data_IF_938013899792
#
_entry.id   IF_938013899792
#
_cell.length_a   1.000
_cell.length_b   1.000
_cell.length_c   1.000
_cell.angle_alpha   90.00
_cell.angle_beta   90.00
_cell.angle_gamma   90.00
#
_symmetry.space_group_name_H-M   'P 1'
#
loop_
_entity.id
_entity.type
_entity.pdbx_description
1 polymer ?
#
# COMPACT_ATOMS: atom_id res chain seq x y z
N UNK A 1 9.95 54.48 57.29
CA UNK A 1 8.52 53.99 56.44
C UNK A 1 8.86 54.09 54.44
N UNK A 2 10.45 54.47 54.69
CA UNK A 2 10.68 54.23 52.61
C UNK A 2 10.86 52.95 52.44
N UNK A 3 11.59 52.09 53.29
CA UNK A 3 12.54 51.01 52.92
C UNK A 3 11.81 49.77 52.19
N UNK A 4 9.99 49.13 52.94
CA UNK A 4 9.86 48.34 53.02
C UNK A 4 8.22 48.83 51.36
N UNK A 5 8.58 49.71 50.86
CA UNK A 5 7.46 50.09 49.98
C UNK A 5 8.41 49.46 48.04
N UNK A 6 10.05 49.46 48.35
CA UNK A 6 10.77 49.88 47.54
C UNK A 6 10.66 48.75 47.15
N UNK A 7 11.14 47.03 47.72
CA UNK A 7 11.30 45.64 48.02
C UNK A 7 9.72 45.31 47.15
N UNK A 8 8.67 45.45 47.79
CA UNK A 8 7.58 45.03 46.98
C UNK A 8 6.96 45.73 45.24
N UNK A 9 7.65 46.92 44.86
CA UNK A 9 7.69 47.50 43.39
C UNK A 9 8.59 46.23 42.87
N UNK A 10 10.08 46.03 42.96
CA UNK A 10 10.52 45.34 42.82
C UNK A 10 10.56 43.70 42.49
N UNK A 11 9.68 42.95 43.58
CA UNK A 11 9.50 41.76 43.05
C UNK A 11 7.95 41.47 42.36
N UNK A 12 6.68 42.52 42.32
CA UNK A 12 6.15 42.60 41.25
C UNK A 12 6.20 43.00 39.85
N UNK A 13 7.56 43.92 39.85
CA UNK A 13 7.89 44.00 38.41
C UNK A 13 9.14 42.40 37.98
N UNK A 14 9.26 41.61 38.85
CA UNK A 14 9.54 40.50 38.27
C UNK A 14 8.59 39.25 38.53
N UNK A 15 7.69 39.20 38.58
CA UNK A 15 6.74 38.35 38.13
C UNK A 15 5.99 38.35 37.10
N UNK A 16 5.94 39.78 36.82
CA UNK A 16 5.25 39.62 35.33
C UNK A 16 6.22 40.03 34.43
N UNK A 17 7.75 39.57 34.16
CA UNK A 17 8.28 39.46 33.43
C UNK A 17 8.97 37.37 33.00
N UNK A 18 8.43 37.03 34.14
CA UNK A 18 8.44 35.65 34.17
C UNK A 18 7.49 34.82 33.62
N UNK A 19 6.10 36.07 33.80
CA UNK A 19 4.81 35.60 33.10
C UNK A 19 4.42 35.38 31.68
N UNK A 20 5.39 36.55 31.13
CA UNK A 20 5.44 36.91 29.87
C UNK A 20 6.56 35.56 28.39
N UNK A 21 7.53 35.19 29.86
CA UNK A 21 7.95 34.18 29.17
C UNK A 21 8.07 32.70 29.25
N UNK A 22 6.27 32.42 29.54
CA UNK A 22 5.75 30.91 29.40
C UNK A 22 4.80 31.03 28.40
N UNK A 23 4.42 32.01 27.71
CA UNK A 23 3.32 32.07 26.70
C UNK A 23 3.88 31.88 25.20
N UNK A 24 5.59 31.79 25.18
CA UNK A 24 6.31 31.84 23.60
C UNK A 24 6.57 29.93 23.57
N UNK A 25 6.46 29.09 24.79
CA UNK A 25 6.55 27.92 24.05
C UNK A 25 5.62 26.46 24.31
N UNK A 26 4.69 26.75 23.83
CA UNK A 26 3.24 25.83 23.20
C UNK A 26 2.83 26.10 22.16
N UNK A 27 3.69 25.72 20.78
CA UNK A 27 3.44 26.14 19.31
C UNK A 27 3.98 25.16 18.13
N UNK A 28 4.78 24.43 18.51
CA UNK A 28 6.06 23.60 17.85
C UNK A 28 5.02 22.31 17.34
N UNK A 29 4.35 22.43 16.45
CA UNK A 29 3.67 21.69 15.77
C UNK A 29 4.37 21.46 14.44
N UNK A 30 5.21 20.59 14.23
CA UNK A 30 6.28 20.24 13.36
C UNK A 30 5.94 20.74 12.18
N UNK A 31 6.51 21.45 11.38
CA UNK A 31 6.25 21.81 10.13
C UNK A 31 6.65 20.97 9.31
N UNK A 32 6.76 19.75 9.50
CA UNK A 32 7.01 18.38 9.03
C UNK A 32 5.71 17.58 8.19
N UNK A 33 5.60 17.54 6.54
CA UNK A 33 4.84 16.63 5.95
C UNK A 33 4.68 15.45 6.62
N UNK A 34 3.28 14.70 7.12
CA UNK A 34 3.28 13.69 7.88
C UNK A 34 2.52 12.77 7.19
N UNK A 35 3.21 11.84 7.31
CA UNK A 35 2.54 10.40 5.93
C UNK A 35 2.37 9.21 6.23
N UNK A 36 1.19 8.70 6.49
CA UNK A 36 0.54 7.50 6.77
C UNK A 36 1.24 6.46 5.69
N UNK A 37 1.78 5.47 6.00
CA UNK A 37 2.52 4.90 4.86
C UNK A 37 2.25 3.12 4.98
N UNK A 38 1.46 2.64 3.92
CA UNK A 38 1.49 1.17 4.04
C UNK A 38 2.27 0.26 2.97
N UNK A 39 3.00 0.99 2.61
CA UNK A 39 4.04 0.81 1.99
C UNK A 39 5.70 0.66 2.80
N UNK A 40 6.59 -0.09 2.96
CA UNK A 40 7.77 -0.41 3.61
C UNK A 40 8.77 0.17 3.52
N UNK A 41 9.43 1.09 4.42
CA UNK A 41 10.37 2.25 4.35
C UNK A 41 11.28 1.44 2.93
N UNK A 42 12.05 0.87 2.96
CA UNK A 42 12.82 0.32 1.70
C UNK A 42 12.56 0.30 0.22
N UNK A 43 11.37 0.51 0.21
CA UNK A 43 10.09 0.73 -0.72
C UNK A 43 9.83 1.81 -1.55
N UNK A 44 9.81 2.62 -0.14
CA UNK A 44 9.23 4.26 -0.61
C UNK A 44 10.09 4.93 -0.14
N UNK A 45 11.25 4.99 0.69
CA UNK A 45 11.91 5.94 1.68
C UNK A 45 12.66 6.40 0.48
N UNK A 46 13.58 5.85 -0.79
CA UNK A 46 14.17 6.85 -1.57
C UNK A 46 13.45 7.83 -2.42
N UNK A 47 11.87 7.39 -2.69
CA UNK A 47 10.82 8.14 -3.31
C UNK A 47 10.56 9.36 -2.53
N UNK A 48 10.79 9.43 -1.29
CA UNK A 48 10.67 10.20 -0.54
C UNK A 48 11.84 10.99 -0.12
N UNK A 49 12.96 10.17 -0.21
CA UNK A 49 13.89 11.50 -0.31
C UNK A 49 14.63 12.18 -1.27
N UNK A 50 13.66 11.70 -2.84
CA UNK A 50 13.66 12.51 -4.40
C UNK A 50 12.86 14.01 -3.94
N UNK A 51 11.45 13.27 -2.93
CA UNK A 51 11.21 14.69 -2.67
C UNK A 51 11.82 16.01 -1.77
N UNK A 52 12.00 15.54 -0.86
CA UNK A 52 12.98 16.38 -0.02
C UNK A 52 13.75 16.81 -0.24
N UNK A 53 14.69 16.51 -1.06
CA UNK A 53 15.36 17.17 -2.10
C UNK A 53 15.17 18.26 -2.82
N UNK A 54 14.22 18.11 -3.49
CA UNK A 54 13.94 18.74 -4.64
C UNK A 54 13.02 20.24 -3.64
N UNK A 55 12.35 19.71 -2.81
CA UNK A 55 11.19 20.57 -1.87
C UNK A 55 12.09 21.34 -0.95
N UNK A 56 12.82 20.78 -0.17
CA UNK A 56 13.89 21.09 0.85
C UNK A 56 12.81 21.06 2.38
N UNK A 57 11.79 20.52 2.11
CA UNK A 57 10.82 19.96 3.11
C UNK A 57 11.35 18.88 3.92
N UNK A 58 10.92 18.41 5.11
CA UNK A 58 11.06 17.33 5.99
C UNK A 58 10.08 16.79 5.82
N UNK A 59 9.97 14.94 5.71
CA UNK A 59 9.16 14.20 5.66
C UNK A 59 8.63 12.87 6.75
N UNK A 60 7.76 13.34 7.57
CA UNK A 60 7.70 12.40 8.85
C UNK A 60 7.13 10.65 8.50
N UNK A 61 7.42 9.73 8.63
CA UNK A 61 6.77 8.54 8.50
C UNK A 61 6.26 7.67 9.11
N UNK A 62 4.92 7.03 9.53
CA UNK A 62 4.28 6.32 9.67
C UNK A 62 3.81 5.17 9.19
N UNK A 63 4.92 4.59 9.32
CA UNK A 63 4.79 3.09 9.16
C UNK A 63 3.90 2.16 9.16
N UNK A 64 3.30 1.23 8.63
CA UNK A 64 1.97 0.48 9.24
C UNK A 64 1.43 -0.67 8.21
N UNK A 65 0.19 -1.67 8.12
CA UNK A 65 0.03 -1.92 7.32
C UNK A 65 -1.27 -1.09 6.84
N UNK A 66 -1.72 -1.07 5.40
CA UNK A 66 -2.75 -0.25 4.79
C UNK A 66 -4.12 -0.82 5.47
N UNK A 67 -4.72 -1.56 5.56
CA UNK A 67 -6.10 -1.56 6.32
C UNK A 67 -5.98 -1.46 7.79
N UNK A 68 -4.85 -1.78 8.49
CA UNK A 68 -4.43 -0.78 9.96
C UNK A 68 -4.75 1.07 9.66
N UNK A 69 -3.56 1.35 9.37
CA UNK A 69 -3.43 2.81 8.76
C UNK A 69 -4.65 3.44 8.10
N UNK A 70 -5.97 2.89 7.59
CA UNK A 70 -6.83 2.84 7.07
C UNK A 70 -8.05 2.97 7.84
N UNK A 71 -7.82 2.31 8.78
CA UNK A 71 -9.09 2.06 10.09
C UNK A 71 -8.76 3.28 11.12
N UNK A 72 -7.70 3.41 11.39
CA UNK A 72 -7.08 4.88 11.89
C UNK A 72 -7.46 5.87 11.73
N UNK A 73 -6.76 6.17 9.97
CA UNK A 73 -7.66 7.67 9.63
C UNK A 73 -8.98 7.58 9.25
N UNK A 74 -9.81 7.01 9.38
CA UNK A 74 -11.47 6.55 9.30
C UNK A 74 -12.09 7.09 10.80
N UNK A 75 -11.10 6.42 11.57
CA UNK A 75 -11.35 7.11 13.06
C UNK A 75 -11.52 8.42 13.50
N UNK A 76 -9.91 8.65 13.33
CA UNK A 76 -8.70 10.20 13.50
C UNK A 76 -9.94 11.13 12.99
N UNK A 77 -10.52 10.92 11.41
CA UNK A 77 -11.11 11.76 11.15
C UNK A 77 -10.60 13.03 10.60
N UNK A 78 -11.11 14.52 10.68
CA UNK A 78 -10.73 15.48 10.36
C UNK A 78 -9.70 15.91 11.79
N UNK A 79 -9.34 14.96 13.05
CA UNK A 79 -8.72 15.38 13.89
C UNK A 79 -7.71 14.58 13.70
N UNK A 80 -7.20 13.87 12.30
CA UNK A 80 -5.74 13.09 11.73
C UNK A 80 -5.20 13.99 11.66
N UNK A 81 -3.37 13.80 12.10
CA UNK A 81 -2.22 14.21 12.34
C UNK A 81 -1.43 13.82 10.72
N UNK A 82 -2.28 13.32 10.64
CA UNK A 82 -1.55 12.72 8.74
C UNK A 82 -1.98 14.11 7.52
N UNK A 83 -1.02 14.18 6.56
CA UNK A 83 -1.07 15.33 5.68
C UNK A 83 -1.34 14.26 4.45
N UNK A 84 -0.96 12.75 4.32
CA UNK A 84 -0.81 11.94 2.91
C UNK A 84 -1.17 10.74 3.35
N UNK A 85 -2.03 9.87 2.83
CA UNK A 85 -1.96 8.49 2.81
C UNK A 85 -1.33 7.72 1.47
N UNK A 86 -0.92 6.69 2.10
CA UNK A 86 0.30 6.17 1.09
C UNK A 86 0.45 4.70 1.02
N UNK A 87 -1.25 4.26 0.17
CA UNK A 87 -1.36 2.81 0.93
C UNK A 87 -0.79 1.72 -0.03
N UNK A 88 -0.64 0.43 -0.10
CA UNK A 88 -0.05 -0.39 -0.60
C UNK A 88 -1.04 -1.04 -1.65
N UNK A 89 -2.57 -0.60 -1.41
CA UNK A 89 -3.49 -0.81 -2.15
C UNK A 89 -4.84 -0.03 -2.59
N UNK A 90 -5.64 -0.42 -3.77
CA UNK A 90 -6.93 0.88 -3.34
C UNK A 90 -7.68 0.42 -2.94
N UNK A 91 -8.19 -0.76 -2.36
CA UNK A 91 -9.36 -0.89 -1.08
C UNK A 91 -8.88 0.17 0.10
N UNK A 92 -7.77 0.04 0.40
CA UNK A 92 -6.90 0.56 1.77
C UNK A 92 -7.76 2.59 1.43
N UNK A 93 -7.49 2.77 0.16
CA UNK A 93 -7.36 4.17 -0.30
C UNK A 93 -9.10 4.32 -0.80
N UNK A 94 -9.70 3.60 -1.12
CA UNK A 94 -11.37 3.76 -1.62
C UNK A 94 -12.32 3.49 0.33
N UNK A 95 -11.35 3.03 1.12
CA UNK A 95 -12.52 3.23 2.51
C UNK A 95 -12.12 4.16 3.29
N UNK A 96 -11.11 5.33 3.03
CA UNK A 96 -10.52 6.59 3.39
C UNK A 96 -11.68 7.48 2.69
N UNK A 97 -11.54 6.82 0.82
CA UNK A 97 -12.37 8.02 0.21
C UNK A 97 -14.12 7.82 0.74
N UNK A 98 -14.77 6.82 1.14
CA UNK A 98 -15.83 6.59 1.54
C UNK A 98 -16.09 7.65 2.74
N UNK A 99 -15.16 7.23 3.51
CA UNK A 99 -15.34 7.81 4.36
C UNK A 99 -15.35 9.87 4.76
N UNK A 100 -15.16 10.15 3.24
CA UNK A 100 -15.18 11.60 3.15
C UNK A 100 -13.98 12.25 3.56
N UNK A 101 -12.64 11.21 4.25
CA UNK A 101 -11.48 11.95 4.64
C UNK A 101 -10.86 12.12 3.70
N UNK A 102 -10.69 12.03 2.07
CA UNK A 102 -9.58 12.37 1.28
C UNK A 102 -10.30 14.10 0.73
N UNK A 103 -9.54 14.62 -0.09
CA UNK A 103 -9.60 15.82 -0.81
C UNK A 103 -9.27 15.51 -1.90
N UNK A 104 -10.04 15.84 -2.90
CA UNK A 104 -9.58 16.00 -4.48
C UNK A 104 -8.42 16.73 -5.08
N UNK A 105 -7.77 15.83 -5.80
CA UNK A 105 -6.51 16.11 -6.04
C UNK A 105 -6.87 17.23 -7.59
N UNK A 106 -5.38 17.68 -8.15
CA UNK A 106 -6.06 18.82 -9.29
C UNK A 106 -6.43 17.71 -10.66
N UNK A 107 -6.78 18.54 -11.20
CA UNK A 107 -7.13 17.76 -12.75
C UNK A 107 -5.92 17.52 -13.02
N UNK A 108 -4.62 18.06 -13.43
CA UNK A 108 -3.56 17.59 -14.46
C UNK A 108 -2.53 16.50 -13.74
N UNK A 109 -2.76 16.60 -12.01
CA UNK A 109 -1.97 15.33 -11.63
C UNK A 109 -3.14 14.21 -11.91
N UNK A 110 -4.22 14.41 -12.03
CA UNK A 110 -5.30 12.82 -12.16
C UNK A 110 -4.84 12.56 -13.72
N UNK A 111 -4.64 13.53 -14.67
CA UNK A 111 -4.60 13.49 -15.99
C UNK A 111 -3.30 12.85 -16.38
N UNK A 112 -1.92 12.54 -15.35
CA UNK A 112 -1.08 11.50 -15.55
C UNK A 112 -1.06 10.19 -15.73
N UNK A 113 -2.20 10.01 -15.22
CA UNK A 113 -2.51 8.30 -14.85
C UNK A 113 -3.92 8.09 -15.90
N UNK A 114 -3.59 6.77 -16.46
CA UNK A 114 -5.13 6.48 -16.79
C UNK A 114 -6.04 6.04 -15.47
N UNK A 115 -7.24 6.40 -16.24
CA UNK A 115 -8.24 6.39 -15.17
C UNK A 115 -8.77 4.79 -14.31
N UNK A 116 -8.40 3.63 -14.73
CA UNK A 116 -8.50 2.57 -14.22
C UNK A 116 -7.70 2.03 -13.05
N UNK A 117 -6.96 2.86 -13.06
CA UNK A 117 -5.90 3.20 -11.82
C UNK A 117 -5.93 4.64 -10.34
N UNK A 118 -7.79 5.17 -10.54
CA UNK A 118 -7.50 6.12 -9.77
C UNK A 118 -8.83 6.30 -9.34
N UNK A 119 -9.03 6.78 -8.41
CA UNK A 119 -10.49 7.20 -7.91
C UNK A 119 -11.34 7.47 -8.68
N UNK A 120 -12.84 7.26 -9.11
CA UNK A 120 -13.55 7.93 -9.54
C UNK A 120 -14.08 9.71 -9.42
N UNK A 121 -13.85 10.48 -8.30
CA UNK A 121 -14.26 11.05 -7.60
C UNK A 121 -12.92 12.08 -7.82
N UNK A 122 -11.50 11.35 -8.22
CA UNK A 122 -10.37 12.17 -8.15
C UNK A 122 -10.16 12.19 -6.77
N UNK A 123 -9.99 11.65 -5.83
CA UNK A 123 -9.52 11.61 -4.23
C UNK A 123 -8.30 11.03 -4.05
N UNK A 124 -8.10 9.77 -4.92
CA UNK A 124 -6.83 9.25 -4.90
C UNK A 124 -6.66 8.80 -6.11
N UNK A 125 -5.07 8.31 -6.12
CA UNK A 125 -4.49 8.07 -7.62
C UNK A 125 -3.47 7.30 -7.24
N UNK A 126 -3.43 6.32 -8.35
CA UNK A 126 -2.26 5.50 -8.15
C UNK A 126 -0.67 6.01 -8.57
N UNK A 127 0.29 5.45 -7.95
CA UNK A 127 1.61 5.85 -8.17
C UNK A 127 2.08 4.22 -9.32
N UNK A 128 1.98 3.49 -8.13
CA UNK A 128 2.44 2.49 -9.64
C UNK A 128 1.33 0.92 -9.33
N UNK A 129 1.50 0.37 -10.34
CA UNK A 129 1.00 -0.75 -10.63
C UNK A 129 1.63 -2.18 -10.26
N UNK A 130 0.85 -3.51 -9.69
CA UNK A 130 1.33 -4.78 -9.96
C UNK A 130 0.35 -5.93 -10.14
N UNK A 131 0.91 -7.19 -10.42
CA UNK A 131 -0.60 -8.01 -10.76
C UNK A 131 0.40 -9.33 -9.65
N UNK A 132 -1.46 -9.78 -9.11
CA UNK A 132 -1.25 -11.10 -8.33
C UNK A 132 -1.11 -11.80 -9.45
N UNK A 133 0.12 -12.69 -8.65
CA UNK A 133 0.71 -13.95 -9.80
C UNK A 133 0.61 -15.58 -8.50
N UNK A 134 0.72 -16.41 -9.30
CA UNK A 134 1.42 -17.72 -8.61
C UNK A 134 2.55 -18.00 -8.96
N UNK A 135 3.45 -17.98 -8.15
CA UNK A 135 4.50 -18.10 -8.35
C UNK A 135 5.17 -19.49 -8.08
N UNK A 136 5.70 -19.96 -8.46
CA UNK A 136 6.01 -21.63 -8.73
C UNK A 136 7.81 -22.21 -8.72
N UNK A 137 7.51 -23.44 -8.25
CA UNK A 137 9.16 -23.80 -7.84
C UNK A 137 9.74 -24.56 -8.93
N UNK A 138 10.90 -25.16 -8.95
CA UNK A 138 11.51 -26.36 -9.80
C UNK A 138 11.13 -27.35 -9.94
N UNK A 139 9.82 -27.71 -9.19
CA UNK A 139 9.64 -29.00 -9.22
C UNK A 139 8.18 -29.31 -9.85
N UNK A 140 7.81 -28.05 -9.71
CA UNK A 140 6.40 -27.69 -11.13
C UNK A 140 7.15 -27.48 -12.64
N UNK A 141 6.06 -27.95 -13.63
CA UNK A 141 5.78 -27.85 -14.80
C UNK A 141 4.92 -26.90 -14.83
N UNK A 142 5.73 -25.57 -15.96
CA UNK A 142 4.19 -24.47 -16.10
C UNK A 142 3.04 -25.15 -16.57
N UNK A 143 2.99 -26.26 -17.37
CA UNK A 143 1.39 -26.64 -17.50
C UNK A 143 0.76 -27.83 -16.17
N UNK A 144 1.53 -27.53 -15.10
CA UNK A 144 0.98 -27.88 -14.08
C UNK A 144 0.31 -26.86 -13.06
N UNK A 145 0.96 -25.76 -13.14
CA UNK A 145 0.37 -24.57 -12.35
C UNK A 145 -1.20 -23.97 -12.84
N UNK A 146 -1.88 -23.87 -11.53
CA UNK A 146 -3.12 -23.81 -12.05
C UNK A 146 -3.94 -22.20 -12.73
N UNK A 147 -4.43 -22.20 -13.32
CA UNK A 147 -5.31 -21.23 -13.82
C UNK A 147 -5.95 -20.46 -13.40
N UNK A 148 -6.54 -20.80 -12.92
CA UNK A 148 -7.47 -19.92 -11.75
C UNK A 148 -6.69 -19.86 -10.21
N UNK A 149 -6.65 -19.22 -9.44
CA UNK A 149 -6.33 -18.90 -8.22
C UNK A 149 -7.14 -19.80 -7.23
N UNK A 150 -8.11 -20.08 -7.16
CA UNK A 150 -9.36 -20.31 -7.11
C UNK A 150 -9.23 -22.28 -6.80
N UNK A 151 -8.19 -22.96 -8.03
CA UNK A 151 -7.59 -24.21 -8.39
C UNK A 151 -6.51 -24.59 -6.74
N UNK A 152 -6.33 -23.83 -6.08
CA UNK A 152 -5.24 -23.81 -5.31
C UNK A 152 -6.14 -23.99 -3.81
N UNK A 153 -7.29 -24.22 -3.72
CA UNK A 153 -7.94 -24.99 -2.86
C UNK A 153 -8.21 -26.74 -2.71
N UNK A 154 -7.80 -26.73 -4.39
CA UNK A 154 -7.83 -28.28 -4.84
C UNK A 154 -7.04 -29.17 -3.79
N UNK A 155 -7.69 -30.44 -3.53
CA UNK A 155 -6.70 -31.52 -2.31
C UNK A 155 -4.63 -31.85 -3.16
N UNK A 156 -5.44 -32.00 -4.42
CA UNK A 156 -3.85 -31.99 -5.14
C UNK A 156 -2.44 -31.15 -4.34
N UNK A 157 -3.30 -29.83 -3.97
CA UNK A 157 -2.13 -28.54 -3.58
C UNK A 157 -1.99 -28.68 -2.26
N UNK A 158 -2.40 -29.61 -1.58
CA UNK A 158 -2.64 -29.97 0.03
C UNK A 158 -0.96 -29.35 0.86
N UNK A 159 -1.00 -28.62 1.62
CA UNK A 159 0.03 -28.48 2.16
C UNK A 159 1.82 -27.98 1.23
N UNK A 160 1.62 -27.69 0.24
CA UNK A 160 2.33 -27.15 -0.85
C UNK A 160 1.92 -26.05 -1.33
N UNK A 161 1.39 -24.99 -1.02
CA UNK A 161 1.06 -23.75 -0.86
C UNK A 161 1.02 -22.86 -0.10
N UNK A 162 1.95 -21.51 -0.66
CA UNK A 162 1.80 -20.26 0.66
C UNK A 162 0.79 -19.49 0.19
N UNK A 163 0.79 -18.47 1.48
CA UNK A 163 0.36 -17.36 1.21
C UNK A 163 0.36 -16.49 2.51
N UNK A 164 0.25 -15.19 2.61
CA UNK A 164 0.46 -13.89 3.28
C UNK A 164 -1.06 -13.51 3.54
N UNK A 165 -1.97 -13.56 5.01
CA UNK A 165 -3.67 -13.43 4.87
C UNK A 165 -3.22 -12.07 5.56
N UNK A 166 -2.26 -11.66 5.79
CA UNK A 166 -2.47 -9.96 6.63
C UNK A 166 -1.67 -9.36 5.82
N UNK A 167 -1.60 -9.85 4.43
CA UNK A 167 -0.48 -8.65 3.09
C UNK A 167 -2.02 -7.80 2.79
N UNK A 168 -1.97 -6.67 3.03
CA UNK A 168 -3.08 -5.90 2.77
C UNK A 168 -3.06 -6.22 0.60
N UNK A 169 -2.33 -6.70 -0.03
CA UNK A 169 -2.54 -6.70 -1.28
C UNK A 169 -3.26 -8.22 -1.78
N UNK A 170 -3.26 -9.16 -0.50
CA UNK A 170 -4.25 -10.57 -1.02
C UNK A 170 -5.36 -10.01 -0.49
N UNK A 171 -5.82 -9.05 1.47
CA UNK A 171 -6.73 -8.66 1.35
C UNK A 171 -7.78 -7.80 0.39
N UNK A 172 -7.05 -7.06 -0.54
CA UNK A 172 -7.71 -6.23 -1.58
C UNK A 172 -8.09 -7.16 -2.54
N UNK A 173 -7.54 -8.57 -3.16
CA UNK A 173 -7.39 -9.69 -4.05
C UNK A 173 -8.94 -10.37 -3.38
N UNK A 174 -8.70 -9.93 -1.70
CA UNK A 174 -9.90 -10.92 -1.36
C UNK A 174 -11.43 -10.54 -1.50
N UNK A 175 -11.38 -9.23 -1.42
CA UNK A 175 -12.42 -8.06 -1.92
C UNK A 175 -12.72 -8.19 -2.90
N UNK A 176 -11.87 -7.72 -4.07
CA UNK A 176 -12.10 -8.17 -5.05
C UNK A 176 -13.28 -9.19 -5.72
N UNK A 177 -12.27 -10.91 -5.11
CA UNK A 177 -13.31 -11.97 -5.03
C UNK A 177 -14.18 -11.85 -4.91
N UNK A 178 -14.58 -11.53 -3.67
CA UNK A 178 -16.10 -11.07 -3.14
C UNK A 178 -17.05 -10.38 -3.67
N UNK A 179 -16.44 -9.45 -4.27
CA UNK A 179 -17.33 -7.60 -4.92
C UNK A 179 -17.91 -9.28 -6.53
N UNK A 180 -16.98 -9.46 -7.29
CA UNK A 180 -17.06 -10.35 -8.57
C UNK A 180 -17.57 -11.12 -8.75
N UNK A 181 -16.99 -12.24 -7.91
CA UNK A 181 -17.58 -13.59 -7.73
C UNK A 181 -18.63 -14.23 -6.96
N UNK A 182 -18.59 -13.22 -5.74
CA UNK A 182 -19.83 -13.81 -4.89
C UNK A 182 -19.02 -13.92 -3.60
N UNK A 183 -20.07 -13.53 -2.28
CA UNK A 183 -19.52 -14.16 -0.95
C UNK A 183 -19.11 -15.23 -0.33
N UNK A 184 -20.31 -15.73 -1.19
CA UNK A 184 -20.01 -17.52 -1.22
C UNK A 184 -18.91 -18.61 -1.48
N UNK A 185 -18.36 -17.53 -3.14
CA UNK A 185 -17.30 -18.08 -3.83
C UNK A 185 -16.04 -17.78 -3.23
N UNK A 186 -15.98 -17.04 -2.66
CA UNK A 186 -14.68 -16.34 -1.45
C UNK A 186 -14.79 -16.95 -0.11
N UNK A 187 -15.90 -17.11 0.18
CA UNK A 187 -15.68 -18.15 1.63
C UNK A 187 -15.41 -19.62 1.57
N UNK A 188 -15.86 -19.94 0.43
CA UNK A 188 -15.52 -21.77 -0.44
C UNK A 188 -14.21 -21.49 -0.23
N UNK A 189 -13.48 -20.78 -1.10
CA UNK A 189 -12.23 -20.34 -1.41
C UNK A 189 -11.31 -20.66 0.15
N UNK A 190 -11.60 -19.63 0.71
CA UNK A 190 -10.95 -19.53 2.16
C UNK A 190 -11.01 -20.18 2.86
N UNK A 191 -12.01 -21.29 3.23
CA UNK A 191 -11.96 -22.57 3.68
C UNK A 191 -11.39 -23.49 3.19
N UNK A 192 -11.55 -23.86 2.11
CA UNK A 192 -11.03 -24.58 0.95
C UNK A 192 -8.90 -24.58 1.41
N UNK A 193 -8.64 -23.12 1.06
CA UNK A 193 -7.81 -22.60 1.43
C UNK A 193 -6.91 -23.37 2.72
N UNK A 194 -7.57 -22.99 3.81
CA UNK A 194 -7.69 -23.28 5.68
C UNK A 194 -7.34 -25.05 5.28
N UNK A 195 -8.60 -25.70 4.87
CA UNK A 195 -8.20 -27.16 4.82
C UNK A 195 -6.97 -27.86 4.07
N UNK A 196 -6.85 -27.39 3.08
CA UNK A 196 -5.47 -27.71 2.64
C UNK A 196 -4.13 -27.40 3.11
N UNK A 197 -4.43 -26.57 4.62
CA UNK A 197 -3.58 -26.53 4.94
C UNK A 197 -2.25 -26.09 4.51
N UNK A 198 -2.70 -24.61 3.62
CA UNK A 198 -1.69 -23.26 2.97
C UNK A 198 -1.28 -22.73 4.36
N UNK A 199 0.33 -23.08 3.73
CA UNK A 199 0.99 -22.48 4.41
C UNK A 199 1.35 -21.00 5.15
N UNK A 200 0.94 -20.68 5.84
CA UNK A 200 0.37 -18.83 6.36
C UNK A 200 2.10 -18.16 6.79
N UNK A 201 2.62 -17.23 5.98
CA UNK A 201 3.58 -16.16 6.30
C UNK A 201 3.24 -14.79 6.40
N UNK A 202 3.75 -14.10 7.05
CA UNK A 202 4.23 -12.54 7.72
C UNK A 202 4.31 -11.80 6.45
N UNK A 203 4.36 -12.42 5.34
CA UNK A 203 4.72 -11.17 4.00
C UNK A 203 5.09 -12.35 2.91
N UNK A 204 5.28 -11.49 1.92
CA UNK A 204 5.02 -12.83 -0.11
C UNK A 204 6.86 -13.00 0.16
N UNK A 205 7.78 -12.31 0.45
CA UNK A 205 9.30 -12.73 0.55
C UNK A 205 9.25 -14.00 1.37
N UNK A 206 8.87 -14.20 2.47
CA UNK A 206 9.62 -15.67 3.08
C UNK A 206 8.07 -16.72 2.07
N UNK A 207 6.90 -16.71 1.36
CA UNK A 207 6.25 -17.22 0.97
C UNK A 207 7.71 -17.64 -0.84
N UNK A 208 8.15 -16.66 -1.38
CA UNK A 208 8.37 -16.99 -2.42
C UNK A 208 10.17 -17.55 -1.82
N UNK A 209 10.72 -17.23 -0.95
CA UNK A 209 12.26 -18.13 -0.32
C UNK A 209 11.70 -19.58 0.05
N UNK A 210 10.54 -20.00 0.67
CA UNK A 210 10.03 -21.20 0.95
C UNK A 210 10.21 -21.93 -0.10
N UNK A 211 9.69 -21.21 -1.84
CA UNK A 211 9.49 -22.17 -2.31
C UNK A 211 10.85 -21.98 -3.25
N UNK A 212 11.46 -21.21 -3.11
CA UNK A 212 12.81 -21.30 -3.82
C UNK A 212 14.08 -21.99 -3.37
N UNK A 213 13.72 -22.52 -1.82
CA UNK A 213 14.31 -23.70 -1.21
C UNK A 213 13.96 -25.33 -1.45
N UNK A 214 12.59 -25.10 -2.24
CA UNK A 214 11.57 -26.47 -2.97
C UNK A 214 10.87 -26.92 -1.15
N UNK A 215 10.27 -26.10 -0.42
CA UNK A 215 9.65 -26.33 0.75
C UNK A 215 8.63 -26.38 0.64
N UNK A 216 8.06 -25.10 -0.52
CA UNK A 216 6.57 -25.19 -1.36
C UNK A 216 6.71 -25.42 -2.68
N UNK A 217 5.61 -25.61 -3.43
CA UNK A 217 5.85 -25.77 -4.71
C UNK A 217 5.18 -24.36 -5.32
N UNK A 218 3.92 -24.25 -5.08
CA UNK A 218 3.12 -22.71 -5.21
C UNK A 218 3.29 -21.68 -4.21
N UNK A 219 3.44 -20.19 -4.83
CA UNK A 219 2.76 -19.49 -3.49
C UNK A 219 1.57 -17.95 -4.58
N UNK A 220 0.70 -17.92 -3.23
CA UNK A 220 -0.25 -16.92 -3.78
C UNK A 220 0.64 -15.46 -3.89
N UNK A 221 1.65 -14.83 -4.50
CA UNK A 221 2.35 -13.43 -4.13
C UNK A 221 2.03 -12.45 -5.12
N UNK A 222 2.70 -11.09 -4.86
CA UNK A 222 2.89 -10.16 -6.32
C UNK A 222 4.16 -10.43 -7.43
N UNK A 223 3.96 -10.25 -8.29
CA UNK A 223 5.21 -10.21 -9.19
C UNK A 223 6.82 -10.04 -8.81
N UNK A 224 6.38 -8.90 -8.59
CA UNK A 224 7.51 -7.88 -8.42
C UNK A 224 8.70 -8.52 -7.44
N UNK A 225 8.18 -9.08 -6.43
CA UNK A 225 9.34 -10.36 -5.49
C UNK A 225 9.94 -11.26 -6.12
N UNK A 226 9.21 -11.77 -7.08
CA UNK A 226 10.39 -12.50 -8.03
C UNK A 226 10.96 -12.16 -9.23
N UNK A 227 10.87 -10.63 -9.20
CA UNK A 227 11.83 -9.94 -10.38
C UNK A 227 12.58 -9.33 -9.96
N UNK A 228 12.43 -9.23 -8.40
CA UNK A 228 13.97 -8.71 -7.42
C UNK A 228 14.54 -9.46 -7.08
N UNK A 229 14.26 -10.61 -6.72
CA UNK A 229 15.66 -11.38 -7.12
C UNK A 229 15.78 -12.14 -7.91
N UNK A 230 15.36 -12.16 -9.07
CA UNK A 230 15.67 -12.79 -10.41
C UNK A 230 17.00 -11.27 -10.66
N UNK A 231 16.23 -9.79 -10.19
CA UNK A 231 17.91 -9.44 -10.74
C UNK A 231 18.75 -9.26 -9.70
N UNK A 232 18.64 -9.75 -8.93
CA UNK A 232 20.32 -10.21 -7.88
C UNK A 232 20.75 -11.17 -8.49
N UNK A 233 19.74 -12.61 -8.67
CA UNK A 233 20.32 -13.74 -8.95
C UNK A 233 19.46 -14.21 -10.40
N UNK A 234 20.37 -13.77 -11.24
CA UNK A 234 19.37 -14.36 -12.85
C UNK A 234 19.29 -15.99 -12.46
N UNK A 235 20.06 -16.69 -11.67
CA UNK A 235 19.50 -18.42 -11.61
C UNK A 235 18.33 -18.98 -10.22
N UNK A 236 17.83 -17.47 -10.07
CA UNK A 236 16.81 -17.56 -8.92
C UNK A 236 15.26 -18.47 -9.73
N UNK A 237 15.83 -19.76 -8.79
CA UNK A 237 14.84 -20.41 -9.20
C UNK A 237 12.95 -20.66 -9.03
N UNK A 238 12.40 -19.69 -8.62
CA UNK A 238 11.22 -19.22 -8.93
C UNK A 238 10.65 -18.53 -9.52
N UNK A 239 9.59 -19.08 -10.74
CA UNK A 239 9.36 -18.34 -11.74
C UNK A 239 7.35 -17.85 -11.48
N UNK A 240 7.60 -17.02 -12.46
CA UNK A 240 6.08 -16.38 -12.17
C UNK A 240 5.14 -17.32 -13.18
N UNK A 241 3.80 -17.08 -13.12
CA UNK A 241 3.00 -17.66 -13.92
C UNK A 241 1.65 -16.64 -13.37
N UNK A 242 1.22 -16.00 -14.54
CA UNK A 242 -0.31 -14.63 -14.51
C UNK A 242 -1.47 -16.13 -14.71
N UNK A 243 -1.84 -16.66 -13.92
CA UNK A 243 -3.21 -17.12 -14.12
C UNK A 243 -4.46 -16.34 -15.02
N UNK A 244 -5.14 -17.07 -15.84
CA UNK A 244 -6.09 -16.51 -16.99
C UNK A 244 -7.59 -16.55 -16.63
N UNK A 245 -7.76 -17.22 -15.64
CA UNK A 245 -8.92 -17.64 -14.87
C UNK A 245 -9.83 -16.62 -14.08
N UNK A 246 -10.52 -16.25 -14.12
CA UNK A 246 -10.86 -15.58 -12.69
C UNK A 246 -10.76 -14.37 -12.43
N UNK A 247 -10.16 -14.28 -11.11
CA UNK A 247 -9.56 -12.73 -10.72
C UNK A 247 -7.93 -13.06 -10.57
N UNK A 248 -7.45 -14.06 -11.79
CA UNK A 248 -6.04 -14.89 -11.66
C UNK A 248 -5.02 -13.54 -11.17
N UNK A 249 -4.83 -12.91 -12.50
CA UNK A 249 -3.59 -11.86 -12.69
C UNK A 249 -4.25 -10.38 -11.86
N UNK A 250 -4.90 -10.62 -11.02
CA UNK A 250 -5.56 -8.81 -11.06
C UNK A 250 -4.59 -8.25 -10.30
N UNK A 251 -4.46 -6.55 -11.64
CA UNK A 251 -4.13 -5.49 -11.30
C UNK A 251 -4.20 -4.76 -10.18
N UNK A 252 -3.17 -4.50 -9.29
CA UNK A 252 -3.68 -3.51 -8.10
C UNK A 252 -3.15 -2.34 -8.11
N UNK A 253 -3.22 -1.19 -7.44
CA UNK A 253 -1.93 -0.40 -7.71
C UNK A 253 -1.64 -0.16 -6.33
N UNK A 254 -0.53 0.54 -5.89
CA UNK A 254 -0.41 1.58 -4.59
C UNK A 254 -0.16 2.33 -5.21
N UNK A 255 -1.45 3.48 -4.13
CA UNK A 255 -1.43 5.03 -4.43
C UNK A 255 -1.48 5.90 -3.44
N UNK A 256 -1.83 7.12 -3.45
CA UNK A 256 -1.73 8.35 -2.57
C UNK A 256 -2.90 8.76 -2.61
N UNK A 257 -3.29 9.33 -1.12
CA UNK A 257 -4.38 10.16 -1.39
C UNK A 257 -3.73 11.41 -0.22
N UNK A 258 -4.36 12.67 -0.26
CA UNK A 258 -4.54 14.04 0.93
C UNK A 258 -5.18 13.66 1.83
N UNK A 259 -5.00 14.08 2.92
CA UNK A 259 -6.14 14.02 3.86
C UNK A 259 -6.78 15.43 3.63
N UNK A 260 -8.30 15.27 4.39
CA UNK A 260 -9.29 16.57 3.59
C UNK A 260 -8.85 17.41 5.35
N UNK A 261 -8.01 16.51 6.16
CA UNK A 261 -7.35 17.36 7.59
C UNK A 261 -6.42 17.85 7.89
N UNK A 262 -5.38 17.82 6.23
CA UNK A 262 -4.02 18.05 6.13
C UNK A 262 -3.86 19.91 6.59
N UNK A 263 -2.90 20.01 7.12
CA UNK A 263 -2.65 21.50 7.31
C UNK A 263 -0.97 22.00 6.12
N UNK A 264 -0.76 21.39 5.53
CA UNK A 264 0.06 20.86 4.45
C UNK A 264 -0.18 20.75 3.30
N UNK A 265 -1.81 21.48 2.87
CA UNK A 265 -2.39 21.08 1.73
C UNK A 265 -1.47 21.05 0.37
N UNK A 266 -0.36 22.34 0.09
CA UNK A 266 0.37 22.40 -1.29
C UNK A 266 1.26 21.69 -1.12
N UNK A 267 1.85 21.21 0.20
CA UNK A 267 3.39 20.55 0.01
C UNK A 267 2.71 19.18 0.07
N UNK A 268 1.45 18.30 0.47
CA UNK A 268 1.18 17.42 -0.01
C UNK A 268 0.78 16.78 -1.71
N UNK A 269 0.41 18.02 -1.73
CA UNK A 269 0.09 17.82 -3.51
C UNK A 269 1.51 17.53 -4.33
N UNK A 270 2.60 18.78 -4.05
CA UNK A 270 3.69 18.30 -4.58
C UNK A 270 4.37 17.38 -4.38
N UNK A 271 4.43 16.54 -3.32
CA UNK A 271 4.29 15.49 -2.70
C UNK A 271 3.91 14.17 -3.88
N UNK A 272 2.89 14.25 -3.84
CA UNK A 272 2.02 13.56 -5.00
C UNK A 272 1.94 13.96 -6.61
N UNK A 273 2.71 15.15 -6.60
CA UNK A 273 3.08 15.69 -7.78
C UNK A 273 4.76 14.59 -8.36
N UNK A 274 5.84 14.88 -7.05
CA UNK A 274 6.68 14.19 -7.30
C UNK A 274 6.93 12.76 -7.42
N UNK A 275 5.99 12.05 -6.73
CA UNK A 275 6.11 10.44 -7.36
C UNK A 275 5.15 10.27 -8.18
N UNK A 276 4.70 11.12 -9.24
CA UNK A 276 4.55 11.05 -10.39
C UNK A 276 5.12 11.57 -11.84
N UNK A 277 6.88 11.72 -11.28
CA UNK A 277 7.51 12.37 -11.83
C UNK A 277 8.60 11.29 -12.48
N UNK A 278 9.01 11.41 -13.75
CA UNK A 278 9.75 10.52 -14.36
C UNK A 278 11.25 10.20 -13.35
N UNK A 279 11.72 10.74 -12.14
CA UNK A 279 13.05 10.19 -11.38
C UNK A 279 12.16 9.32 -10.45
N UNK A 280 10.87 9.73 -9.84
CA UNK A 280 10.47 8.66 -8.85
C UNK A 280 9.82 7.36 -9.74
N UNK A 281 9.06 7.74 -10.91
CA UNK A 281 8.53 6.33 -11.76
C UNK A 281 9.89 5.58 -12.04
N UNK A 282 10.82 5.76 -12.59
CA UNK A 282 11.69 5.17 -12.90
C UNK A 282 12.81 4.21 -11.94
N UNK A 283 12.79 4.90 -10.54
CA UNK A 283 12.89 4.64 -9.21
C UNK A 283 11.85 3.01 -8.94
N UNK A 284 11.09 3.50 -9.41
CA UNK A 284 9.76 2.36 -9.08
C UNK A 284 9.98 1.18 -9.76
N UNK A 285 10.04 1.36 -10.99
CA UNK A 285 10.37 0.38 -11.87
C UNK A 285 11.99 -0.42 -11.92
N UNK A 286 12.60 0.23 -11.85
CA UNK A 286 13.93 -0.27 -11.65
C UNK A 286 14.44 -0.93 -10.26
N UNK A 287 14.38 -0.52 -9.17
CA UNK A 287 14.47 -0.40 -8.14
C UNK A 287 13.09 -1.89 -7.90
N UNK A 288 11.92 -1.23 -7.27
CA UNK A 288 10.77 -1.99 -6.65
C UNK A 288 9.96 -2.74 -7.68
N UNK A 289 10.62 -3.09 -9.06
CA UNK A 289 10.30 -3.85 -10.04
C UNK A 289 8.44 -3.72 -10.09
N UNK A 290 8.10 -2.84 -9.57
CA UNK A 290 6.83 -2.50 -10.13
C UNK A 290 6.30 -1.61 -11.54
N UNK A 291 4.99 -1.57 -11.87
CA UNK A 291 5.17 -1.61 -12.74
C UNK A 291 4.55 0.47 -12.92
N UNK A 292 5.40 1.31 -13.96
CA UNK A 292 5.57 2.63 -13.94
C UNK A 292 3.95 3.19 -14.52
N UNK A 293 3.16 3.99 -13.42
CA UNK A 293 1.85 5.14 -14.18
C UNK A 293 1.88 5.83 -15.10
N UNK A 294 3.14 6.28 -14.94
CA UNK A 294 3.72 7.95 -15.99
C UNK A 294 3.66 7.59 -16.97
N UNK A 295 3.53 7.63 -18.32
CA UNK A 295 3.48 7.66 -19.84
C UNK A 295 4.66 7.71 -19.98
N UNK A 296 5.45 7.25 -20.85
CA UNK A 296 7.08 6.91 -21.71
C UNK A 296 8.23 6.54 -20.47
N UNK A 297 7.69 6.22 -19.36
CA UNK A 297 8.16 5.62 -18.60
C UNK A 297 8.74 3.95 -18.34
N UNK A 298 10.01 4.02 -18.98
CA UNK A 298 10.13 2.18 -19.39
C UNK A 298 9.79 1.25 -18.06
N UNK A 299 9.15 -0.06 -18.57
CA UNK A 299 9.26 -0.87 -17.54
C UNK A 299 10.28 -1.55 -17.34
N UNK A 300 10.66 -1.94 -16.06
CA UNK A 300 12.10 -3.03 -15.85
C UNK A 300 11.59 -4.71 -17.49
N UNK A 301 12.96 -4.64 -17.64
CA UNK A 301 13.12 -5.77 -19.09
C UNK A 301 12.83 -6.94 -18.62
N UNK A 302 12.54 -7.20 -16.91
CA UNK A 302 12.17 -8.41 -16.33
C UNK A 302 10.80 -8.58 -16.42
N UNK A 303 10.13 -7.90 -16.53
CA UNK A 303 8.40 -7.78 -16.59
C UNK A 303 8.33 -8.04 -17.79
N UNK A 304 7.05 -8.84 -17.95
CA UNK A 304 5.74 -8.80 -19.39
C UNK A 304 5.65 -7.55 -18.90
N UNK A 305 4.92 -6.95 -20.27
CA UNK A 305 4.26 -5.59 -20.47
C UNK A 305 2.82 -5.62 -19.65
N UNK A 306 2.43 -4.58 -18.92
CA UNK A 306 1.21 -4.21 -18.44
C UNK A 306 0.03 -4.81 -19.13
N UNK A 307 -0.03 -4.56 -20.77
CA UNK A 307 -0.80 -5.03 -21.55
C UNK A 307 -0.98 -5.86 -21.77
N UNK A 308 -0.09 -6.99 -21.51
CA UNK A 308 -0.08 -8.38 -22.42
C UNK A 308 -0.61 -9.19 -20.57
N UNK A 309 -0.40 -8.65 -19.58
CA UNK A 309 -1.15 -9.16 -18.10
C UNK A 309 -2.60 -9.67 -18.71
N UNK A 310 -2.86 -10.71 -18.62
CA UNK A 310 -4.62 -11.34 -18.90
C UNK A 310 -5.23 -11.02 -17.49
N UNK A 311 -5.14 -9.36 -16.75
CA UNK A 311 -5.88 -8.78 -15.30
C UNK A 311 -7.49 -8.65 -16.21
N UNK A 312 -8.11 -9.23 -14.94
CA UNK A 312 -9.33 -8.93 -15.27
C UNK A 312 -10.07 -7.46 -15.18
N UNK A 313 -11.04 -6.99 -15.63
CA UNK A 313 -11.91 -5.82 -15.66
C UNK A 313 -12.53 -5.57 -14.15
N UNK A 314 -11.38 -5.76 -13.15
CA UNK A 314 -12.00 -5.03 -11.88
C UNK A 314 -11.95 -3.32 -11.76
N UNK A 315 -13.01 -2.78 -11.06
CA UNK A 315 -13.01 -1.81 -10.49
C UNK A 315 -12.13 -1.23 -9.36
N UNK A 316 -10.97 -0.76 -9.34
CA UNK A 316 -10.65 -0.29 -8.26
C UNK A 316 -10.97 0.57 -7.45
N UNK A 317 -11.83 1.39 -7.71
CA UNK A 317 -12.62 2.62 -6.50
C UNK A 317 -13.88 1.75 -6.20
N UNK A 318 -14.13 0.55 -6.04
CA UNK A 318 -15.15 -0.11 -5.65
C UNK A 318 -14.34 -0.94 -4.70
N UNK A 319 -13.18 -1.23 -4.36
CA UNK A 319 -12.81 -2.22 -3.28
C UNK A 319 -12.65 -1.86 -1.69
N UNK A 320 -13.52 -0.47 -0.97
CA UNK A 320 -13.24 -0.56 -0.12
C UNK A 320 -14.03 -1.09 1.04
N UNK A 321 -14.64 -1.97 0.95
CA UNK A 321 -15.50 -2.97 2.00
C UNK A 321 -14.14 -4.11 2.41
N UNK A 322 -13.05 -3.65 3.03
CA UNK A 322 -12.29 -3.95 3.84
C UNK A 322 -13.08 -4.84 5.00
N UNK A 323 -13.64 -4.19 6.15
CA UNK A 323 -14.28 -4.36 6.68
C UNK A 323 -15.03 -5.84 6.41
N UNK A 324 -15.76 -5.92 5.76
CA UNK A 324 -16.15 -7.26 5.32
C UNK A 324 -15.37 -8.40 5.05
N UNK A 325 -14.24 -7.90 4.37
CA UNK A 325 -13.20 -9.18 4.10
C UNK A 325 -12.63 -9.15 5.38
N UNK A 326 -12.11 -8.76 6.58
CA UNK A 326 -11.65 -9.29 6.87
C UNK A 326 -12.73 -10.13 8.56
N UNK A 327 -13.85 -9.64 8.29
CA UNK A 327 -14.25 -10.38 8.83
C UNK A 327 -14.71 -11.88 8.31
N UNK A 328 -14.62 -11.68 6.93
CA UNK A 328 -14.67 -13.05 6.31
C UNK A 328 -13.60 -13.84 6.71
N UNK A 329 -12.53 -13.29 6.29
CA UNK A 329 -11.17 -13.84 6.35
C UNK A 329 -10.96 -14.44 7.97
N UNK A 330 -11.28 -13.83 9.15
CA UNK A 330 -12.09 -14.89 10.64
C UNK A 330 -12.71 -15.32 10.93
N UNK A 331 -13.56 -15.49 10.57
CA UNK A 331 -14.75 -16.49 10.13
C UNK A 331 -14.37 -17.73 9.33
N UNK A 332 -13.78 -17.57 8.83
CA UNK A 332 -12.79 -18.66 8.00
C UNK A 332 -11.75 -19.50 7.91
N UNK A 333 -11.18 -18.89 9.20
CA UNK A 333 -9.69 -18.99 9.58
C UNK A 333 -8.49 -18.99 8.80
N UNK A 334 -9.02 -17.87 7.75
CA UNK A 334 -7.62 -17.57 7.40
C UNK A 334 -6.69 -16.07 7.88
N UNK A 335 -7.58 -15.66 9.00
CA UNK A 335 -7.12 -14.85 9.66
C UNK A 335 -7.44 -15.43 11.12
#
# INVERSE_FOLDING_TARGET
MSARRAARRCVLAALALVAVAIVAGCGGGSDELTIYSGRIEPLIGPAIKLYEKDSGEKVKVRYGDSPSLAATLVEEGKNSRADLFYAQDAGSLDAIEKAGNLERLPPDILAKVPARFRSRDGRWIGVTARSRIIAYGPKIKASEVPESPLDLADKKWRGRVGWAPTNASLQGYITALRLVEGEDVARKWLKGMVANKTQVFDSNVPVRDAIAKGELDLGLINHYYVAEAQAKDPNYPVKVHFPTKDLGSLVNVSGVGVLASSKHRKESIDFVRTMLERPAQEYFADSSKEYPLLAGVKRSKELTPLNEIPSPKVDLANLGDLKGTLKLMRETGAL
#
